data_IF_203767639552
#
_entry.id   IF_203767639552
#
_cell.length_a   1.000
_cell.length_b   1.000
_cell.length_c   1.000
_cell.angle_alpha   90.00
_cell.angle_beta   90.00
_cell.angle_gamma   90.00
#
_symmetry.space_group_name_H-M   'P 1'
#
loop_
_entity.id
_entity.type
_entity.pdbx_description
1 polymer ?
#
# COMPACT_ATOMS: atom_id res chain seq x y z
N UNK A 1 -49.14 -20.66 18.12
CA UNK A 1 -48.40 -19.57 17.10
C UNK A 1 -47.52 -20.87 17.01
N UNK A 2 -47.75 -20.92 15.27
CA UNK A 2 -46.59 -21.96 14.78
C UNK A 2 -45.52 -21.03 14.64
N UNK A 3 -44.15 -22.20 15.31
CA UNK A 3 -42.89 -21.82 15.01
C UNK A 3 -42.30 -22.19 13.53
N UNK A 4 -41.78 -21.32 12.92
CA UNK A 4 -41.40 -21.61 11.12
C UNK A 4 -40.27 -22.51 11.62
N UNK A 5 -40.49 -23.25 11.36
CA UNK A 5 -38.94 -24.43 11.10
C UNK A 5 -38.39 -23.94 9.73
N UNK A 6 -36.92 -23.82 10.07
CA UNK A 6 -35.90 -23.51 9.05
C UNK A 6 -35.60 -24.63 8.28
N UNK A 7 -35.99 -24.79 7.34
CA UNK A 7 -36.08 -25.85 6.11
C UNK A 7 -33.99 -25.85 6.14
N UNK A 8 -33.57 -27.37 6.01
CA UNK A 8 -32.08 -26.94 5.76
C UNK A 8 -32.39 -27.40 4.01
N UNK A 9 -31.29 -25.87 3.57
CA UNK A 9 -31.02 -25.85 2.25
C UNK A 9 -29.84 -26.86 2.17
N UNK A 10 -30.27 -27.73 1.17
CA UNK A 10 -29.47 -28.57 0.26
C UNK A 10 -28.35 -27.90 -0.78
N UNK A 11 -26.92 -27.76 -0.50
CA UNK A 11 -26.38 -27.24 -1.43
C UNK A 11 -26.27 -27.38 -2.89
N UNK A 12 -27.24 -28.09 -3.53
CA UNK A 12 -27.27 -28.74 -4.73
C UNK A 12 -27.53 -27.92 -5.94
N UNK A 13 -28.25 -26.55 -5.78
CA UNK A 13 -28.34 -25.58 -6.53
C UNK A 13 -28.04 -23.91 -6.36
N UNK A 14 -27.45 -23.16 -7.24
CA UNK A 14 -26.87 -22.36 -7.07
C UNK A 14 -28.45 -21.12 -6.45
N UNK A 15 -28.22 -20.25 -5.88
CA UNK A 15 -29.35 -19.91 -5.15
C UNK A 15 -29.52 -18.77 -6.11
N UNK A 16 -30.89 -18.50 -6.41
CA UNK A 16 -31.35 -17.43 -7.49
C UNK A 16 -30.73 -15.60 -6.78
N UNK A 17 -30.48 -15.48 -9.00
CA UNK A 17 -29.54 -14.25 -8.82
C UNK A 17 -28.17 -14.31 -8.18
N UNK A 18 -27.91 -15.95 -8.41
CA UNK A 18 -25.99 -16.18 -7.75
C UNK A 18 -25.45 -16.63 -8.86
N UNK A 19 -24.60 -16.97 -9.22
CA UNK A 19 -23.25 -17.46 -9.90
C UNK A 19 -23.54 -19.00 -9.82
N UNK A 20 -23.92 -19.56 -11.21
CA UNK A 20 -23.44 -21.44 -11.27
C UNK A 20 -23.03 -21.69 -11.01
N UNK A 21 -21.35 -21.19 -11.08
CA UNK A 21 -20.47 -21.71 -10.77
C UNK A 21 -20.24 -22.56 -9.78
N UNK A 22 -19.88 -24.25 -9.18
CA UNK A 22 -19.64 -24.72 -8.56
C UNK A 22 -17.81 -25.09 -7.95
N UNK A 23 -17.67 -24.18 -6.94
CA UNK A 23 -16.13 -23.92 -6.26
C UNK A 23 -15.84 -25.52 -5.68
N UNK A 24 -15.14 -26.72 -6.33
CA UNK A 24 -14.95 -27.83 -5.98
C UNK A 24 -14.32 -27.69 -4.36
N UNK A 25 -13.11 -26.84 -4.41
CA UNK A 25 -12.48 -26.62 -3.35
C UNK A 25 -13.29 -25.97 -2.07
N UNK A 26 -14.24 -25.61 -2.36
CA UNK A 26 -15.10 -25.22 -1.17
C UNK A 26 -16.26 -25.62 -1.05
N UNK A 27 -17.29 -27.18 -1.84
CA UNK A 27 -17.76 -27.53 -2.05
C UNK A 27 -19.24 -27.26 -2.29
N UNK A 28 -19.32 -25.86 -2.89
CA UNK A 28 -20.45 -25.16 -2.97
C UNK A 28 -20.38 -24.41 -3.93
N UNK A 29 -21.44 -23.77 -4.60
CA UNK A 29 -22.22 -23.12 -5.57
C UNK A 29 -20.91 -21.25 -5.35
N UNK A 30 -20.73 -20.70 -5.79
CA UNK A 30 -20.26 -19.72 -5.86
C UNK A 30 -21.12 -18.39 -5.23
N UNK A 31 -20.83 -17.45 -4.51
CA UNK A 31 -22.04 -16.46 -4.06
C UNK A 31 -22.10 -15.23 -4.73
N UNK A 32 -20.90 -15.01 -5.97
CA UNK A 32 -21.05 -13.87 -6.17
C UNK A 32 -22.16 -13.45 -6.98
N UNK A 33 -22.95 -12.03 -6.85
CA UNK A 33 -24.18 -11.98 -8.04
C UNK A 33 -24.03 -11.96 -9.30
N UNK A 34 -25.12 -12.30 -10.30
CA UNK A 34 -24.90 -12.16 -11.63
C UNK A 34 -25.63 -11.07 -12.30
N UNK A 35 -24.74 -10.42 -13.55
CA UNK A 35 -25.84 -9.31 -13.88
C UNK A 35 -26.72 -9.83 -14.70
N UNK A 36 -27.81 -9.08 -15.04
CA UNK A 36 -29.19 -9.65 -15.31
C UNK A 36 -28.82 -9.95 -16.92
N UNK A 37 -29.50 -11.54 -16.47
CA UNK A 37 -29.53 -12.13 -17.91
C UNK A 37 -28.33 -13.04 -18.13
N UNK A 38 -27.55 -13.45 -17.05
CA UNK A 38 -26.22 -14.09 -16.94
C UNK A 38 -26.25 -14.78 -15.50
N UNK A 39 -25.90 -16.32 -16.17
CA UNK A 39 -25.87 -17.44 -15.14
C UNK A 39 -24.32 -17.69 -14.25
N UNK A 40 -23.40 -16.50 -14.82
CA UNK A 40 -22.37 -16.19 -13.90
C UNK A 40 -21.95 -15.34 -13.82
N UNK A 41 -20.77 -14.97 -12.94
CA UNK A 41 -20.35 -13.89 -12.06
C UNK A 41 -19.26 -13.25 -12.73
N UNK A 42 -18.66 -12.09 -13.05
CA UNK A 42 -17.72 -11.50 -13.67
C UNK A 42 -16.54 -12.00 -13.50
N UNK A 43 -16.20 -12.87 -12.80
CA UNK A 43 -14.70 -13.93 -12.41
C UNK A 43 -14.84 -15.44 -13.32
N UNK A 44 -16.14 -15.97 -13.18
CA UNK A 44 -16.95 -17.35 -13.60
C UNK A 44 -17.75 -17.08 -15.45
N UNK A 45 -17.72 -15.88 -15.62
CA UNK A 45 -18.42 -15.61 -16.71
C UNK A 45 -17.80 -16.49 -17.77
N UNK A 46 -16.30 -16.50 -18.08
CA UNK A 46 -15.19 -17.15 -18.64
C UNK A 46 -15.99 -18.48 -19.14
N UNK A 47 -16.20 -19.27 -17.84
CA UNK A 47 -17.14 -21.09 -18.49
C UNK A 47 -18.16 -21.01 -18.93
N UNK A 48 -18.55 -20.69 -19.54
CA UNK A 48 -20.12 -20.48 -20.65
C UNK A 48 -20.15 -20.25 -22.05
N UNK A 49 -19.00 -19.18 -22.85
CA UNK A 49 -19.24 -19.50 -24.03
C UNK A 49 -18.46 -19.13 -25.04
N UNK A 50 -18.41 -20.15 -25.90
CA UNK A 50 -17.76 -20.82 -27.20
C UNK A 50 -17.60 -19.70 -27.52
N UNK A 51 -18.60 -19.24 -28.17
CA UNK A 51 -18.38 -18.16 -28.80
C UNK A 51 -17.88 -16.41 -29.14
N UNK A 52 -18.23 -15.98 -28.01
CA UNK A 52 -16.86 -14.90 -28.02
C UNK A 52 -16.04 -14.54 -26.89
N UNK A 53 -15.28 -15.10 -26.58
CA UNK A 53 -13.99 -15.69 -25.50
C UNK A 53 -12.80 -14.57 -26.24
N UNK A 54 -13.08 -12.96 -25.64
CA UNK A 54 -12.30 -12.24 -25.60
C UNK A 54 -10.94 -12.98 -25.15
N UNK A 55 -9.88 -12.74 -25.55
CA UNK A 55 -8.60 -13.75 -26.02
C UNK A 55 -8.00 -13.19 -24.04
N UNK A 56 -7.93 -13.53 -23.27
CA UNK A 56 -6.68 -13.38 -22.80
C UNK A 56 -5.33 -14.00 -22.60
N UNK A 57 -4.35 -13.26 -22.47
CA UNK A 57 -2.97 -13.22 -22.42
C UNK A 57 -2.08 -12.80 -20.70
N UNK A 58 -0.76 -13.45 -20.69
CA UNK A 58 -0.04 -13.40 -19.71
C UNK A 58 0.11 -11.31 -19.84
N UNK A 59 0.49 -10.82 -19.16
CA UNK A 59 0.54 -9.61 -19.32
C UNK A 59 2.37 -9.48 -19.46
N UNK A 60 2.70 -8.66 -20.68
CA UNK A 60 4.03 -8.64 -20.71
C UNK A 60 4.79 -7.85 -19.81
N UNK A 61 4.34 -7.31 -18.82
CA UNK A 61 5.04 -6.76 -17.80
C UNK A 61 5.64 -7.30 -16.81
N UNK A 62 4.38 -7.96 -16.24
CA UNK A 62 4.18 -9.60 -15.36
C UNK A 62 3.95 -10.42 -15.53
N UNK A 63 4.17 -11.61 -15.94
CA UNK A 63 3.17 -12.55 -15.97
C UNK A 63 2.58 -13.76 -14.93
N UNK A 64 2.74 -12.69 -13.61
CA UNK A 64 1.69 -13.14 -12.61
C UNK A 64 0.25 -13.09 -12.73
N UNK A 65 0.23 -11.98 -13.73
CA UNK A 65 -1.65 -12.10 -14.29
C UNK A 65 -1.74 -11.96 -15.66
N UNK A 66 -3.16 -11.80 -15.77
CA UNK A 66 -3.41 -12.18 -16.90
C UNK A 66 -4.37 -10.75 -17.87
N UNK A 67 -4.58 -10.23 -19.19
CA UNK A 67 -5.06 -9.01 -19.70
C UNK A 67 -6.07 -9.99 -20.96
N UNK A 68 -6.96 -9.13 -20.97
CA UNK A 68 -7.35 -9.08 -22.33
C UNK A 68 -6.48 -8.87 -23.56
N UNK A 69 -6.28 -9.13 -24.42
CA UNK A 69 -5.47 -8.92 -26.01
C UNK A 69 -6.08 -7.78 -26.17
N UNK A 70 -7.37 -7.19 -26.55
CA UNK A 70 -7.71 -6.19 -27.28
C UNK A 70 -8.12 -5.15 -26.12
N UNK A 71 -7.35 -5.36 -24.41
CA UNK A 71 -7.28 -4.17 -23.83
C UNK A 71 -5.99 -4.23 -23.55
N UNK A 72 -5.22 -4.43 -23.86
CA UNK A 72 -3.72 -4.58 -23.55
C UNK A 72 -3.05 -3.52 -23.46
N UNK A 73 -3.30 -2.57 -24.49
CA UNK A 73 -2.64 -1.01 -24.92
C UNK A 73 -2.97 -0.16 -23.45
N UNK A 74 -4.38 -0.35 -23.14
CA UNK A 74 -5.24 0.22 -22.00
C UNK A 74 -4.58 -0.05 -20.68
N UNK A 75 -4.37 -1.53 -20.29
CA UNK A 75 -3.80 -2.27 -19.55
C UNK A 75 -2.44 -1.64 -18.75
N UNK A 76 -0.92 -1.68 -20.09
CA UNK A 76 0.19 -1.27 -20.24
C UNK A 76 0.03 0.16 -19.27
N UNK A 77 -0.92 0.94 -19.42
CA UNK A 77 -0.94 2.32 -19.70
C UNK A 77 -1.28 1.97 -17.90
N UNK A 78 -2.10 1.57 -17.11
CA UNK A 78 -2.10 1.40 -15.81
C UNK A 78 -1.49 0.33 -15.07
N UNK A 79 -0.70 -0.89 -15.73
CA UNK A 79 -0.26 -2.04 -14.65
C UNK A 79 0.53 -1.68 -13.67
N UNK A 80 0.44 -2.16 -12.42
CA UNK A 80 1.23 -1.99 -11.29
C UNK A 80 2.62 -1.93 -11.62
N UNK A 81 3.07 -3.35 -12.88
CA UNK A 81 3.86 -3.46 -12.75
C UNK A 81 5.07 -2.70 -13.88
N UNK A 82 4.02 -1.96 -14.42
CA UNK A 82 5.40 -0.76 -15.23
C UNK A 82 5.96 -0.13 -14.29
N UNK A 83 7.38 -0.36 -15.05
CA UNK A 83 8.00 0.95 -14.28
C UNK A 83 7.53 2.10 -14.14
N UNK A 84 7.54 3.27 -12.88
CA UNK A 84 6.72 4.29 -12.81
C UNK A 84 8.01 5.43 -13.31
N UNK A 85 8.17 6.20 -13.67
CA UNK A 85 8.99 7.69 -13.45
C UNK A 85 9.98 7.77 -12.12
N UNK A 86 11.28 7.60 -11.81
CA UNK A 86 11.61 7.50 -10.87
C UNK A 86 11.50 9.23 -10.45
N UNK A 87 11.03 9.77 -9.34
CA UNK A 87 10.92 10.94 -8.46
C UNK A 87 12.26 11.87 -8.15
N UNK A 88 12.57 13.10 -8.51
CA UNK A 88 13.35 13.51 -8.41
C UNK A 88 14.16 13.66 -7.20
N UNK A 89 13.69 13.29 -6.15
CA UNK A 89 14.25 12.89 -4.93
C UNK A 89 15.12 11.21 -4.60
N UNK A 90 14.57 10.48 -6.10
CA UNK A 90 15.52 9.37 -6.19
C UNK A 90 17.00 9.36 -6.44
N UNK A 91 17.77 9.11 -5.26
CA UNK A 91 18.97 8.84 -5.82
C UNK A 91 19.39 7.50 -5.40
N UNK A 92 20.08 6.51 -6.25
CA UNK A 92 20.39 4.98 -6.22
C UNK A 92 21.23 4.83 -4.89
N UNK A 93 21.02 4.43 -3.87
CA UNK A 93 21.33 3.48 -2.68
C UNK A 93 22.37 5.04 -1.96
N UNK A 94 21.76 5.76 -1.99
CA UNK A 94 22.48 6.83 -1.12
C UNK A 94 22.55 6.79 0.23
N UNK A 95 21.25 6.08 0.82
CA UNK A 95 21.37 5.78 2.35
C UNK A 95 21.65 4.05 2.35
N UNK A 96 21.70 3.81 1.16
CA UNK A 96 22.08 2.03 1.62
C UNK A 96 22.74 1.61 2.59
N UNK A 97 24.12 2.46 3.22
CA UNK A 97 25.51 2.02 4.21
C UNK A 97 26.53 1.50 3.37
N UNK A 98 27.66 1.87 3.50
CA UNK A 98 28.62 0.82 3.01
C UNK A 98 28.72 -0.39 3.23
N UNK A 99 29.01 -1.57 2.77
CA UNK A 99 29.24 -2.91 3.03
C UNK A 99 30.45 -3.61 4.01
N UNK A 100 31.45 -2.42 4.32
CA UNK A 100 32.19 -2.69 4.43
C UNK A 100 32.71 -1.53 5.97
N UNK A 101 31.73 -1.09 6.45
CA UNK A 101 31.87 -0.24 7.55
C UNK A 101 31.73 -1.42 8.57
N UNK A 102 32.81 -1.69 9.52
CA UNK A 102 33.12 -2.18 11.15
C UNK A 102 31.75 -1.64 11.73
N UNK A 103 31.57 -2.73 12.16
CA UNK A 103 30.21 -2.70 13.05
C UNK A 103 29.64 -1.11 13.84
N UNK A 104 29.37 -0.09 13.29
CA UNK A 104 29.08 1.09 14.30
C UNK A 104 28.21 0.33 15.52
N UNK A 105 28.63 0.45 17.16
CA UNK A 105 28.23 -0.22 17.95
C UNK A 105 27.08 0.57 17.94
N UNK A 106 25.63 -0.26 17.61
CA UNK A 106 24.30 0.41 17.53
C UNK A 106 24.69 0.14 19.53
N UNK A 107 24.58 1.52 19.62
CA UNK A 107 24.20 1.58 21.27
C UNK A 107 22.70 1.99 21.31
N UNK A 108 21.73 0.77 21.17
CA UNK A 108 20.63 1.01 21.39
C UNK A 108 20.29 0.70 22.58
N UNK A 109 20.19 2.66 22.65
CA UNK A 109 19.94 2.55 24.49
C UNK A 109 18.09 2.64 24.63
N UNK A 110 17.30 1.94 25.38
CA UNK A 110 16.15 1.81 25.81
C UNK A 110 15.58 3.57 26.38
N UNK A 111 14.60 3.86 25.39
CA UNK A 111 13.78 5.38 25.97
C UNK A 111 14.27 5.45 27.58
N UNK A 112 13.95 4.29 28.64
CA UNK A 112 13.78 4.01 29.87
C UNK A 112 15.09 4.66 30.14
N UNK A 113 16.43 4.42 29.49
CA UNK A 113 17.72 4.65 30.03
C UNK A 113 18.32 5.84 30.18
N UNK A 114 17.51 6.54 29.48
CA UNK A 114 17.87 8.73 29.21
C UNK A 114 18.00 9.04 29.84
N UNK A 115 18.62 9.82 30.43
CA UNK A 115 18.71 10.90 31.73
C UNK A 115 17.36 11.85 31.74
N UNK A 116 16.88 12.32 33.07
CA UNK A 116 16.05 12.94 32.75
C UNK A 116 16.01 14.39 32.06
N UNK A 117 17.62 15.18 31.70
CA UNK A 117 18.28 15.89 31.06
C UNK A 117 18.14 15.79 29.47
N UNK A 118 18.27 14.67 29.03
CA UNK A 118 18.33 14.16 28.35
C UNK A 118 16.52 14.10 27.35
N UNK A 119 16.08 13.37 28.29
CA UNK A 119 14.78 13.39 27.55
C UNK A 119 13.94 15.45 27.70
N UNK A 120 14.45 15.85 28.86
CA UNK A 120 13.97 17.57 28.19
C UNK A 120 14.45 18.22 27.45
N UNK A 121 16.00 18.19 27.34
CA UNK A 121 16.77 18.03 25.70
C UNK A 121 15.80 17.67 24.15
N UNK A 122 15.17 16.79 24.58
CA UNK A 122 14.50 15.61 23.27
C UNK A 122 13.37 16.71 23.46
N UNK A 123 12.62 16.99 24.51
CA UNK A 123 11.32 17.57 24.84
C UNK A 123 11.54 18.75 23.78
N UNK A 124 12.56 19.98 24.19
CA UNK A 124 12.99 20.82 23.84
C UNK A 124 12.95 21.05 22.44
N UNK A 125 13.96 20.21 21.80
CA UNK A 125 13.84 20.38 20.38
C UNK A 125 12.84 19.69 19.38
N UNK A 126 11.26 18.97 20.49
CA UNK A 126 10.01 19.08 20.12
C UNK A 126 9.29 20.08 19.61
N UNK A 127 9.84 21.21 21.02
CA UNK A 127 8.48 21.96 20.97
C UNK A 127 9.20 22.98 20.06
N UNK A 128 10.29 23.11 20.20
CA UNK A 128 11.16 24.57 19.28
C UNK A 128 10.61 24.17 17.58
N UNK A 129 11.02 22.55 17.04
CA UNK A 129 10.37 22.44 15.97
C UNK A 129 8.70 22.72 15.46
N UNK A 130 8.07 22.59 16.56
CA UNK A 130 6.57 22.57 16.78
C UNK A 130 6.31 24.04 16.84
N UNK A 131 6.82 25.18 17.68
CA UNK A 131 6.41 26.01 18.02
C UNK A 131 5.70 27.17 17.29
N UNK A 132 6.13 27.49 15.88
CA UNK A 132 5.55 28.60 15.18
C UNK A 132 4.39 27.45 13.95
N UNK A 133 4.64 26.49 14.24
CA UNK A 133 4.08 25.83 13.37
C UNK A 133 2.39 25.88 13.15
N UNK A 134 1.93 26.92 13.01
CA UNK A 134 0.46 27.47 11.89
C UNK A 134 0.54 26.58 11.18
N UNK A 135 1.18 26.11 10.57
CA UNK A 135 1.09 24.69 9.12
C UNK A 135 2.30 23.97 9.45
N UNK A 136 1.97 22.25 9.69
CA UNK A 136 2.94 21.63 10.13
C UNK A 136 2.55 20.46 8.69
N UNK A 137 3.63 20.59 7.99
CA UNK A 137 4.05 19.68 6.84
C UNK A 137 4.32 18.37 7.42
N UNK A 138 3.85 17.45 7.04
CA UNK A 138 3.85 16.02 7.12
C UNK A 138 4.13 15.33 6.02
N UNK A 139 5.42 14.57 5.82
CA UNK A 139 5.96 13.33 4.72
C UNK A 139 5.72 12.41 5.47
N UNK A 140 5.39 11.69 4.85
CA UNK A 140 5.12 10.01 5.22
C UNK A 140 5.64 9.44 4.01
N UNK A 141 7.09 8.34 4.02
CA UNK A 141 7.78 7.85 3.28
C UNK A 141 7.31 6.31 3.45
N UNK A 142 6.89 5.75 2.28
CA UNK A 142 7.18 4.24 2.71
C UNK A 142 7.30 3.58 1.28
N UNK A 143 7.46 2.51 1.66
CA UNK A 143 7.90 1.32 0.67
C UNK A 143 6.95 0.86 -0.63
N UNK A 144 5.67 0.45 -0.04
CA UNK A 144 4.11 0.24 -0.43
C UNK A 144 2.98 0.77 0.11
N UNK A 145 2.08 1.00 -0.48
CA UNK A 145 0.74 1.72 -0.18
C UNK A 145 0.21 0.50 1.12
N UNK A 146 0.46 0.85 2.22
CA UNK A 146 -0.85 0.13 2.94
C UNK A 146 -1.95 0.83 2.72
N UNK A 147 -3.12 -0.57 2.75
CA UNK A 147 -4.53 -0.26 2.86
C UNK A 147 -5.04 0.88 3.28
N UNK A 148 -5.08 2.07 2.93
CA UNK A 148 -5.42 3.94 3.61
C UNK A 148 -7.13 3.69 4.65
N UNK A 149 -6.73 2.92 5.76
CA UNK A 149 -8.00 2.87 6.19
C UNK A 149 -8.29 3.86 7.51
N UNK A 150 -6.97 4.54 7.50
CA UNK A 150 -7.13 6.03 8.88
C UNK A 150 -6.59 7.02 8.75
N UNK A 151 -5.99 6.79 7.21
CA UNK A 151 -5.98 8.46 6.57
C UNK A 151 -7.24 9.73 6.11
N UNK A 152 -7.98 9.41 6.39
CA UNK A 152 -9.58 10.17 7.15
C UNK A 152 -9.51 10.93 7.83
N UNK A 153 -8.86 10.36 9.37
CA UNK A 153 -9.11 10.83 10.04
C UNK A 153 -7.82 11.87 10.49
N UNK A 154 -6.64 11.89 9.64
CA UNK A 154 -5.46 13.04 9.97
C UNK A 154 -5.62 14.04 9.76
N UNK A 155 -6.76 14.29 8.72
CA UNK A 155 -7.08 15.89 7.31
C UNK A 155 -7.70 16.97 8.62
N UNK A 156 -6.62 17.23 9.54
CA UNK A 156 -7.49 18.48 10.20
C UNK A 156 -7.01 19.23 9.71
N UNK A 157 -7.51 20.61 9.59
CA UNK A 157 -7.62 21.94 8.84
C UNK A 157 -6.08 22.71 9.14
N UNK A 158 -5.41 22.53 9.48
CA UNK A 158 -3.87 23.18 9.35
C UNK A 158 -2.96 22.29 9.19
N UNK A 159 -3.09 21.26 8.82
CA UNK A 159 -2.00 20.27 8.51
C UNK A 159 -1.90 19.51 7.13
N UNK A 160 -0.96 19.98 6.58
CA UNK A 160 -0.28 19.23 4.62
C UNK A 160 -0.17 17.53 4.77
N UNK A 161 -0.51 16.74 4.55
CA UNK A 161 0.36 15.49 4.10
C UNK A 161 0.44 15.33 2.90
N UNK A 162 1.99 15.04 2.75
CA UNK A 162 2.32 14.52 1.78
C UNK A 162 2.89 13.25 1.27
N UNK A 163 2.60 12.44 0.56
CA UNK A 163 2.70 10.59 0.55
C UNK A 163 4.39 10.37 -0.64
N UNK A 164 5.01 10.13 0.02
CA UNK A 164 6.70 9.21 -1.01
C UNK A 164 6.53 8.37 -1.04
N UNK A 165 6.22 7.66 -2.16
CA UNK A 165 6.32 6.09 -2.29
C UNK A 165 7.73 5.82 -2.77
N UNK A 166 8.40 5.99 -2.04
CA UNK A 166 9.79 5.41 -2.04
C UNK A 166 10.57 4.90 -0.95
N UNK A 167 11.84 3.38 -1.51
CA UNK A 167 12.48 2.96 -0.24
C UNK A 167 13.34 4.08 0.35
N UNK A 168 13.80 3.87 1.66
CA UNK A 168 14.36 5.20 2.35
C UNK A 168 16.12 4.89 1.85
N UNK A 169 16.40 3.86 1.90
CA UNK A 169 17.76 3.46 0.61
C UNK A 169 18.36 4.91 -0.46
N UNK A 170 16.79 4.67 -1.01
CA UNK A 170 16.78 5.55 -2.07
C UNK A 170 16.54 6.96 -1.85
N UNK A 171 16.15 7.91 -0.77
CA UNK A 171 15.69 8.84 -0.24
C UNK A 171 16.49 10.15 -0.07
N UNK A 172 16.82 11.16 -0.69
CA UNK A 172 17.01 12.47 -1.48
C UNK A 172 16.74 13.34 -0.55
N UNK A 173 16.37 13.75 0.36
CA UNK A 173 15.54 14.68 1.29
C UNK A 173 15.82 15.68 0.86
N UNK A 174 17.59 16.83 0.00
CA UNK A 174 17.53 17.91 -0.34
C UNK A 174 16.98 18.07 -1.45
N UNK A 175 16.21 16.87 -2.50
CA UNK A 175 15.66 16.85 -3.36
C UNK A 175 13.93 17.24 -3.75
N UNK A 176 13.81 16.99 -2.57
CA UNK A 176 11.96 17.03 -1.89
C UNK A 176 11.99 18.33 -2.50
N UNK A 177 10.97 19.18 -3.01
CA UNK A 177 10.74 20.45 -3.38
C UNK A 177 10.18 21.27 -2.30
N UNK A 178 9.30 20.46 -1.10
CA UNK A 178 8.98 21.15 -0.44
C UNK A 178 9.54 21.47 1.09
N UNK A 179 10.96 20.50 0.94
CA UNK A 179 11.89 21.01 2.01
C UNK A 179 12.87 21.76 1.45
N UNK A 180 13.23 21.67 -0.04
CA UNK A 180 13.61 22.43 -0.92
C UNK A 180 13.98 23.94 -0.91
N UNK A 181 12.89 23.99 -0.41
CA UNK A 181 12.00 25.67 -1.47
C UNK A 181 11.63 26.57 0.33
N UNK A 182 11.16 25.63 1.06
CA UNK A 182 10.70 26.06 2.32
C UNK A 182 11.73 26.57 3.53
N UNK A 183 12.98 25.72 3.54
CA UNK A 183 14.24 25.79 4.69
C UNK A 183 13.36 25.38 6.04
N UNK A 184 12.80 24.73 5.99
CA UNK A 184 11.62 24.86 7.29
C UNK A 184 12.80 23.94 7.92
N UNK A 185 12.78 23.81 9.69
CA UNK A 185 13.41 23.03 10.28
C UNK A 185 12.53 21.53 10.19
N UNK A 186 13.84 20.44 10.21
CA UNK A 186 13.31 19.17 9.64
C UNK A 186 13.34 18.24 11.10
N UNK A 187 11.84 17.65 11.63
CA UNK A 187 12.12 16.52 12.63
C UNK A 187 11.94 14.99 11.73
N UNK A 188 12.49 14.26 11.44
CA UNK A 188 12.64 12.67 11.55
C UNK A 188 11.85 11.64 12.69
N UNK A 189 10.94 11.01 12.54
CA UNK A 189 10.63 10.27 13.44
C UNK A 189 10.45 8.83 12.41
N UNK A 190 10.92 7.54 12.73
CA UNK A 190 11.11 6.31 12.66
C UNK A 190 10.69 5.44 13.66
N UNK A 191 9.87 4.34 13.02
CA UNK A 191 9.47 3.63 14.78
C UNK A 191 10.63 2.49 14.39
N UNK A 192 11.44 1.79 13.66
CA UNK A 192 13.03 1.03 13.40
C UNK A 192 13.48 1.89 12.28
N UNK A 193 14.19 2.55 13.18
CA UNK A 193 15.40 2.56 12.12
C UNK A 193 16.89 1.76 11.87
N UNK A 194 16.23 0.27 11.90
CA UNK A 194 17.46 -0.18 12.23
C UNK A 194 17.38 -1.31 10.87
N UNK A 195 18.61 -1.77 10.65
CA UNK A 195 19.38 -1.64 8.96
C UNK A 195 18.77 -2.27 8.30
N UNK A 196 18.14 -3.01 8.28
CA UNK A 196 16.55 -3.48 7.27
C UNK A 196 16.07 -2.22 6.01
N UNK A 197 15.94 -1.55 7.15
CA UNK A 197 15.41 -0.25 6.68
C UNK A 197 16.23 0.33 5.04
N UNK A 198 17.48 -0.19 5.25
CA UNK A 198 18.53 0.57 4.33
C UNK A 198 19.04 -0.61 3.32
N UNK A 199 18.66 -1.62 3.39
CA UNK A 199 19.11 -2.84 2.71
C UNK A 199 20.26 -3.71 2.66
N UNK A 200 19.78 -4.50 4.45
CA UNK A 200 20.97 -5.65 4.23
C UNK A 200 20.18 -6.90 3.69
#
# INVERSE_FOLDING_TARGET
MAASASTPHTTDFPAEGRCSYYVEKKKRFCRMVVAAGKRFCGEHAGAAEEENARKRILCPLDPKHTVYEDQLAKHLKKCNSREKPKPDFFIQDINAGLKDETEIPEQLVPISSLSEEQLENLIKKLRKASEDAEKVHFILVEKVTTRFKVDGKHRKKNSVFERLQIDIQHLCLNKIPLLSKEKLPVVGIGKHLCGVATGT
#
